data_IF_703274995302
#
_entry.id   IF_703274995302
#
_cell.length_a   1.000
_cell.length_b   1.000
_cell.length_c   1.000
_cell.angle_alpha   90.00
_cell.angle_beta   90.00
_cell.angle_gamma   90.00
#
_symmetry.space_group_name_H-M   'P 1'
#
loop_
_entity.id
_entity.type
_entity.pdbx_description
1 polymer ?
#
# COMPACT_ATOMS: atom_id res chain seq x y z
N UNK A 1 -15.07 1.86 -23.12
CA UNK A 1 -15.91 1.78 -21.90
C UNK A 1 -15.41 1.91 -20.64
N UNK A 2 -14.20 1.77 -19.86
CA UNK A 2 -14.25 2.72 -18.80
C UNK A 2 -14.21 3.96 -18.73
N UNK A 3 -13.84 4.91 -19.75
CA UNK A 3 -13.16 6.71 -19.76
C UNK A 3 -14.37 7.29 -20.25
N UNK A 4 -15.69 6.38 -20.11
CA UNK A 4 -17.03 7.74 -19.92
C UNK A 4 -17.93 7.71 -18.70
N UNK A 5 -16.99 6.82 -17.51
CA UNK A 5 -17.97 6.85 -16.14
C UNK A 5 -17.09 7.79 -15.34
N UNK A 6 -16.27 8.68 -15.22
CA UNK A 6 -15.50 9.42 -14.53
C UNK A 6 -15.30 8.63 -13.48
N UNK A 7 -15.30 7.09 -13.16
CA UNK A 7 -14.79 6.13 -12.25
C UNK A 7 -13.53 6.14 -11.71
N UNK A 8 -12.99 5.56 -10.74
CA UNK A 8 -11.80 5.51 -10.65
C UNK A 8 -11.45 4.09 -10.98
N UNK A 9 -9.60 3.88 -11.89
CA UNK A 9 -9.49 2.15 -12.25
C UNK A 9 -9.62 1.38 -10.41
N UNK A 10 -10.58 0.24 -10.46
CA UNK A 10 -10.24 -0.48 -9.36
C UNK A 10 -9.16 -0.40 -8.69
N UNK A 11 -7.60 -0.80 -9.32
CA UNK A 11 -6.71 -1.04 -9.03
C UNK A 11 -6.35 0.45 -8.66
N UNK A 12 -6.51 1.93 -8.48
CA UNK A 12 -6.49 2.45 -7.38
C UNK A 12 -7.11 3.06 -6.38
N UNK A 13 -8.08 1.91 -6.51
CA UNK A 13 -8.58 2.16 -5.16
C UNK A 13 -8.77 1.23 -4.60
N UNK A 14 -8.21 -0.47 -4.78
CA UNK A 14 -7.61 -1.04 -4.00
C UNK A 14 -5.93 -0.53 -3.35
N UNK A 15 -5.44 -0.08 -4.05
CA UNK A 15 -4.39 0.54 -3.65
C UNK A 15 -4.67 1.78 -2.45
N UNK A 16 -5.51 2.70 -2.63
CA UNK A 16 -5.69 3.45 -2.32
C UNK A 16 -6.41 2.82 -0.38
N UNK A 17 -7.02 1.66 -0.33
CA UNK A 17 -7.93 1.37 0.28
C UNK A 17 -6.18 0.54 1.21
N UNK A 18 -5.44 -0.23 0.70
CA UNK A 18 -4.71 -1.05 1.09
C UNK A 18 -3.41 0.23 1.83
N UNK A 19 -3.17 1.31 1.69
CA UNK A 19 -2.36 2.40 2.41
C UNK A 19 -3.05 2.53 3.14
N UNK A 20 -3.87 2.94 3.04
CA UNK A 20 -4.86 3.28 4.43
C UNK A 20 -5.13 1.93 5.66
N UNK A 21 -5.05 1.01 5.04
CA UNK A 21 -4.60 0.25 5.91
C UNK A 21 -3.47 0.07 6.68
N UNK A 22 -2.41 -0.06 5.90
CA UNK A 22 -0.88 -0.04 6.19
C UNK A 22 -0.49 1.01 7.42
N UNK A 23 -1.29 2.49 7.07
CA UNK A 23 -1.26 3.38 8.17
C UNK A 23 -1.66 3.02 9.40
N UNK A 24 -2.87 2.52 9.51
CA UNK A 24 -3.79 2.50 10.33
C UNK A 24 -2.85 0.91 11.65
N UNK A 25 -2.28 -0.09 10.73
CA UNK A 25 -1.76 -0.99 11.42
C UNK A 25 -0.10 -0.61 11.61
N UNK A 26 0.67 0.54 11.24
CA UNK A 26 1.95 0.92 11.65
C UNK A 26 1.61 1.97 12.31
N UNK A 27 0.18 2.88 12.61
CA UNK A 27 0.08 3.50 14.05
C UNK A 27 -0.16 2.73 15.17
N UNK A 28 -0.14 1.28 15.09
CA UNK A 28 -0.37 0.76 16.53
C UNK A 28 0.92 0.21 17.26
N UNK A 29 0.94 -0.22 18.54
CA UNK A 29 1.94 -0.46 19.56
C UNK A 29 3.35 -1.36 18.50
N UNK A 30 4.23 -1.70 18.89
CA UNK A 30 4.94 -2.26 18.65
C UNK A 30 4.77 -3.77 19.05
N UNK A 31 3.87 -4.01 19.60
CA UNK A 31 3.40 -5.43 20.05
C UNK A 31 2.52 -5.66 19.69
N UNK A 32 2.04 -4.89 18.97
CA UNK A 32 0.34 -6.09 18.55
C UNK A 32 0.63 -6.60 16.91
N UNK A 33 -0.22 -7.86 17.42
CA UNK A 33 -0.12 -8.96 16.59
C UNK A 33 -0.47 -8.92 15.27
N UNK A 34 -1.43 -7.39 14.99
CA UNK A 34 -1.38 -7.42 13.38
C UNK A 34 -0.31 -6.37 12.69
N UNK A 35 0.76 -5.70 14.09
CA UNK A 35 1.73 -4.86 13.38
C UNK A 35 2.99 -6.23 12.63
N UNK A 36 3.20 -7.22 13.93
CA UNK A 36 3.70 -8.32 13.94
C UNK A 36 3.74 -8.70 12.49
N UNK A 37 1.87 -9.05 11.80
CA UNK A 37 1.92 -9.96 10.87
C UNK A 37 2.25 -8.93 9.45
N UNK A 38 2.14 -7.65 9.60
CA UNK A 38 2.25 -7.01 8.31
C UNK A 38 3.73 -7.00 8.21
N UNK A 39 5.08 -7.63 9.31
CA UNK A 39 6.41 -7.63 8.74
C UNK A 39 6.51 -9.54 8.62
N UNK A 40 5.96 -10.29 9.23
CA UNK A 40 6.12 -11.93 9.13
C UNK A 40 6.23 -12.23 8.51
N UNK A 41 7.47 -13.02 8.16
CA UNK A 41 7.64 -14.15 6.95
C UNK A 41 7.25 -15.65 7.34
N UNK A 42 6.24 -16.41 6.81
CA UNK A 42 5.90 -17.66 7.38
C UNK A 42 6.95 -18.17 6.30
N UNK A 43 7.99 -18.76 7.45
CA UNK A 43 8.78 -20.29 7.00
C UNK A 43 8.12 -21.25 6.53
N UNK A 44 8.10 -21.85 5.46
CA UNK A 44 8.19 -23.08 4.85
C UNK A 44 7.62 -22.59 3.31
N UNK A 45 7.74 -24.58 2.87
CA UNK A 45 7.33 -24.86 1.59
C UNK A 45 6.08 -24.27 1.13
N UNK A 46 5.76 -23.50 -0.17
CA UNK A 46 4.46 -23.33 -0.10
C UNK A 46 3.62 -24.88 -1.30
N UNK A 47 2.25 -24.95 -1.29
CA UNK A 47 1.92 -25.76 -2.31
C UNK A 47 1.89 -25.36 -3.75
N UNK A 48 2.40 -26.58 -4.65
CA UNK A 48 2.30 -26.12 -5.86
C UNK A 48 1.04 -25.64 -6.57
N UNK A 49 0.74 -24.38 -7.24
CA UNK A 49 -0.60 -23.92 -7.48
C UNK A 49 -1.11 -22.49 -6.93
N UNK A 50 -0.70 -22.25 -5.23
CA UNK A 50 -1.00 -21.51 -4.53
C UNK A 50 -0.31 -19.97 -4.97
N UNK A 51 -0.63 -19.16 -5.93
CA UNK A 51 -0.31 -17.68 -6.29
C UNK A 51 0.77 -17.11 -5.58
N UNK A 52 1.73 -16.57 -6.24
CA UNK A 52 2.74 -16.16 -5.78
C UNK A 52 3.06 -14.99 -5.04
N UNK A 53 1.96 -13.91 -4.98
CA UNK A 53 1.79 -12.55 -4.52
C UNK A 53 1.17 -13.07 -3.32
N UNK A 54 2.28 -12.71 -1.90
CA UNK A 54 1.98 -12.06 -1.19
C UNK A 54 1.78 -10.73 -0.32
N UNK A 55 0.77 -10.71 0.57
CA UNK A 55 0.34 -9.36 0.84
C UNK A 55 1.64 -8.43 1.30
N UNK A 56 2.58 -9.27 1.76
CA UNK A 56 3.69 -8.47 2.45
C UNK A 56 4.70 -8.16 0.89
N UNK A 57 4.86 -9.04 -0.15
CA UNK A 57 5.37 -8.75 -1.60
C UNK A 57 4.35 -7.84 -2.40
N UNK A 58 3.13 -7.39 -2.14
CA UNK A 58 2.66 -6.47 -2.82
C UNK A 58 2.77 -5.21 -1.95
N UNK A 59 2.71 -5.17 -0.90
CA UNK A 59 3.09 -3.85 -0.40
C UNK A 59 4.42 -3.43 -0.35
N UNK A 60 5.42 -4.42 -0.49
CA UNK A 60 7.25 -4.39 -0.89
C UNK A 60 6.84 -3.57 -2.16
N UNK A 61 6.59 -3.91 -3.54
CA UNK A 61 6.42 -3.83 -4.40
C UNK A 61 6.01 -2.09 -4.76
N UNK A 62 4.75 -1.95 -3.85
CA UNK A 62 4.10 -0.78 -3.30
C UNK A 62 4.84 0.35 -3.12
N UNK A 63 5.50 -0.03 -1.74
CA UNK A 63 6.83 0.85 -1.70
C UNK A 63 7.79 1.29 -2.02
N UNK A 64 8.33 0.12 -2.72
CA UNK A 64 9.77 0.14 -3.70
C UNK A 64 9.36 0.73 -5.15
N UNK A 65 8.06 0.58 -5.89
CA UNK A 65 7.74 1.91 -6.45
C UNK A 65 7.38 2.78 -5.90
N UNK A 66 7.43 3.57 -5.26
CA UNK A 66 6.92 4.73 -4.02
C UNK A 66 8.49 5.26 -3.96
N UNK A 67 10.02 4.51 -3.89
CA UNK A 67 11.09 5.03 -3.95
C UNK A 67 11.00 5.29 -2.21
N UNK A 68 11.16 4.26 -1.56
CA UNK A 68 10.71 4.39 0.39
C UNK A 68 11.64 3.26 0.56
N UNK A 69 11.49 3.51 1.87
CA UNK A 69 12.03 2.34 3.00
C UNK A 69 10.79 2.27 4.06
N UNK A 70 11.30 0.77 4.82
CA UNK A 70 10.09 0.58 6.14
C UNK A 70 10.23 1.91 7.20
N UNK A 71 10.78 2.37 7.47
CA UNK A 71 11.53 3.02 8.51
C UNK A 71 10.91 4.35 8.20
N UNK A 72 11.17 5.01 7.14
CA UNK A 72 10.47 5.87 6.60
C UNK A 72 8.86 6.22 6.40
N UNK A 73 8.35 4.83 6.31
CA UNK A 73 7.23 4.56 6.02
C UNK A 73 6.54 4.65 7.15
N UNK A 74 7.12 3.82 8.67
CA UNK A 74 6.75 4.38 9.75
C UNK A 74 6.76 5.19 10.21
N UNK A 75 8.66 6.71 10.29
CA UNK A 75 7.90 7.66 10.28
C UNK A 75 6.52 8.39 10.46
N UNK A 76 6.21 8.46 8.67
CA UNK A 76 5.04 9.02 8.19
C UNK A 76 4.36 8.54 8.79
N UNK A 77 4.12 7.18 9.04
CA UNK A 77 2.69 7.01 9.09
C UNK A 77 2.54 7.33 10.76
N UNK A 78 3.25 7.40 11.66
CA UNK A 78 2.90 8.35 12.74
C UNK A 78 2.46 9.88 12.78
N UNK A 79 3.09 10.43 11.72
CA UNK A 79 2.48 11.74 11.24
C UNK A 79 1.11 12.06 10.06
N UNK A 80 -0.11 12.18 10.85
CA UNK A 80 -1.07 11.85 10.24
C UNK A 80 -1.27 12.77 8.95
N UNK A 81 -0.49 14.19 9.33
CA UNK A 81 -0.61 15.01 7.86
C UNK A 81 0.13 14.59 6.70
N UNK A 82 1.44 13.79 7.18
CA UNK A 82 2.29 13.31 6.08
C UNK A 82 1.71 11.78 5.30
N UNK A 83 0.90 11.39 6.04
CA UNK A 83 0.50 10.13 5.96
C UNK A 83 -0.93 10.38 5.09
N UNK A 84 -1.35 10.97 4.86
CA UNK A 84 -2.89 11.61 4.59
C UNK A 84 -2.30 12.30 3.20
N UNK A 85 -1.18 13.12 2.91
CA UNK A 85 -0.57 13.62 1.90
C UNK A 85 0.19 13.27 1.25
N UNK A 86 0.83 11.73 1.52
CA UNK A 86 1.48 10.13 0.70
C UNK A 86 -0.11 9.59 0.04
N UNK A 87 -1.01 9.20 0.73
CA UNK A 87 -2.38 8.69 0.23
C UNK A 87 -3.03 9.56 -0.85
N UNK A 88 -3.10 11.11 -0.47
CA UNK A 88 -3.86 11.57 -1.47
C UNK A 88 -3.06 11.60 -3.06
N UNK A 89 -1.21 12.14 -2.50
CA UNK A 89 -0.46 11.88 -4.02
C UNK A 89 -0.58 10.40 -4.30
N UNK A 90 -1.07 9.12 -4.23
CA UNK A 90 -1.24 8.11 -4.54
C UNK A 90 -2.79 7.68 -5.60
N UNK A 91 -3.09 9.30 -5.89
CA UNK A 91 -4.41 8.93 -6.62
C UNK A 91 -4.39 9.90 -7.55
N UNK A 92 -3.22 11.29 -7.77
CA UNK A 92 -3.34 12.41 -8.34
C UNK A 92 -2.71 12.09 -9.56
N UNK A 93 -1.90 10.66 -9.86
CA UNK A 93 -0.83 10.39 -10.84
C UNK A 93 -1.61 10.50 -12.11
N UNK A 94 -3.00 10.20 -12.26
CA UNK A 94 -3.18 9.60 -14.15
C UNK A 94 -3.92 11.62 -14.41
N UNK A 95 -3.94 12.28 -13.47
CA UNK A 95 -4.68 13.97 -14.11
C UNK A 95 -3.97 14.69 -14.65
N UNK A 96 -2.99 14.45 -14.90
CA UNK A 96 -1.50 15.03 -15.87
C UNK A 96 -1.28 14.06 -16.87
N UNK A 97 -1.92 12.71 -16.98
CA UNK A 97 -0.95 12.22 -18.07
C UNK A 97 -2.70 12.26 -19.39
N UNK A 98 -3.36 12.74 -19.07
CA UNK A 98 -4.67 12.13 -19.87
C UNK A 98 -4.37 13.91 -21.05
N UNK A 99 -3.64 14.66 -20.81
CA UNK A 99 -3.25 16.12 -21.68
C UNK A 99 -1.84 15.38 -22.79
N UNK A 100 -1.89 14.24 -23.77
CA UNK A 100 -1.51 14.17 -25.00
C UNK A 100 -2.57 13.61 -25.88
#
# INVERSE_FOLDING_TARGET
>A
MWERTNQLPAEEEIRKRRWKWIGHTLRKSSNCITRQALTWNPEGKRKRGRPKNTLRRTIEADIKRRNRNWMELERIAQDRVGWRMLVSGLCSFTRSNRRK
#
